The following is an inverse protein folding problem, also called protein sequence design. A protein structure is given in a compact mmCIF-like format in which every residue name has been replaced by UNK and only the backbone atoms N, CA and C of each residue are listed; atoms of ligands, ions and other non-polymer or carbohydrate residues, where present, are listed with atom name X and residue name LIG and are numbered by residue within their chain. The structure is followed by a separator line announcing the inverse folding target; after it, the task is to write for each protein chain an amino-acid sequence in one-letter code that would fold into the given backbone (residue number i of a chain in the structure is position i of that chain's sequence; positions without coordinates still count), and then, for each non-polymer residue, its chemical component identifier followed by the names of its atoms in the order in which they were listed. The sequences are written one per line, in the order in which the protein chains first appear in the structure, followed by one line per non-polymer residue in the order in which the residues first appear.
data_IF_987128523318
#
_entry.id   IF_987128523318
#
_cell.length_a   1.000
_cell.length_b   1.000
_cell.length_c   1.000
_cell.angle_alpha   90.00
_cell.angle_beta   90.00
_cell.angle_gamma   90.00
#
_symmetry.space_group_name_H-M   'P 1'
#
loop_
_entity.id
_entity.type
_entity.pdbx_description
1 polymer ?
#
# COMPACT_ATOMS: atom_id res chain seq x y z
N UNK A 1 -1.08 12.38 9.56
CA UNK A 1 -1.14 11.57 8.37
C UNK A 1 -2.63 11.11 7.44
N UNK A 2 -3.01 11.82 6.89
CA UNK A 2 -4.16 12.12 6.05
C UNK A 2 -4.60 10.50 5.47
N UNK A 3 -3.86 9.76 4.96
CA UNK A 3 -3.97 8.27 4.79
C UNK A 3 -4.97 7.79 5.86
N UNK A 4 -4.13 7.69 7.52
CA UNK A 4 -4.76 7.38 8.21
C UNK A 4 -6.15 7.68 8.97
N UNK A 5 -5.96 8.69 8.56
CA UNK A 5 -7.20 9.20 9.51
C UNK A 5 -8.31 8.58 8.45
N UNK A 6 -8.37 8.27 6.94
CA UNK A 6 -8.76 7.95 6.33
C UNK A 6 -9.74 6.71 6.51
N UNK A 7 -8.40 5.96 6.95
CA UNK A 7 -8.17 4.28 7.12
C UNK A 7 -9.17 4.17 8.33
N UNK A 8 -9.23 5.03 8.99
CA UNK A 8 -9.93 5.08 10.74
C UNK A 8 -9.59 3.63 11.59
N UNK A 9 -10.58 3.35 12.11
CA UNK A 9 -10.54 1.63 12.96
C UNK A 9 -10.22 0.58 11.75
N UNK A 10 -9.78 0.72 10.78
CA UNK A 10 -9.53 -0.60 9.14
C UNK A 10 -8.30 -1.04 10.19
N UNK A 11 -7.47 0.17 10.84
CA UNK A 11 -5.70 -0.07 10.82
C UNK A 11 -5.64 -0.85 11.74
N UNK A 12 -6.54 -0.98 13.02
CA UNK A 12 -6.59 -1.43 14.16
C UNK A 12 -6.45 -3.38 13.21
N UNK A 13 -5.46 -4.33 14.37
CA UNK A 13 -5.55 -5.68 14.03
C UNK A 13 -5.63 -6.05 12.48
N UNK A 14 -5.25 -4.58 11.66
CA UNK A 14 -4.69 -5.09 10.04
C UNK A 14 -3.90 -6.08 9.29
N UNK A 15 -3.83 -6.37 8.34
CA UNK A 15 -2.36 -7.01 8.20
C UNK A 15 -2.09 -5.64 6.87
N UNK A 16 -1.72 -4.67 6.91
CA UNK A 16 -1.02 -3.64 6.04
C UNK A 16 -0.17 -4.16 5.13
N UNK A 17 0.27 -3.36 3.91
CA UNK A 17 0.99 -3.73 2.92
C UNK A 17 1.23 -2.34 2.16
N UNK A 18 2.29 -1.79 2.14
CA UNK A 18 2.98 -0.39 1.44
C UNK A 18 3.92 -0.79 0.51
N UNK A 19 3.30 -0.90 -1.15
CA UNK A 19 3.78 -0.96 -2.28
C UNK A 19 5.04 -0.13 -3.13
N UNK A 20 5.29 0.87 -2.23
CA UNK A 20 6.23 1.98 -2.79
C UNK A 20 7.33 2.33 -1.43
N UNK A 21 7.20 1.67 -0.32
CA UNK A 21 7.58 2.04 1.04
C UNK A 21 8.37 2.98 1.45
N UNK A 22 9.51 3.61 0.51
CA UNK A 22 10.81 4.66 0.60
C UNK A 22 11.14 4.11 2.59
N UNK A 23 11.23 5.13 3.10
CA UNK A 23 12.36 4.73 4.43
C UNK A 23 11.16 4.01 5.25
N UNK A 24 9.91 3.69 4.58
CA UNK A 24 8.93 2.93 5.34
C UNK A 24 8.27 3.44 7.05
N UNK A 25 8.31 4.75 6.61
CA UNK A 25 7.37 5.32 7.70
C UNK A 25 5.95 4.93 8.19
N UNK A 26 5.12 4.87 6.86
CA UNK A 26 3.66 4.06 6.98
C UNK A 26 4.10 2.73 7.36
N UNK A 27 4.93 1.98 7.30
CA UNK A 27 4.67 0.67 7.45
C UNK A 27 4.77 0.90 9.28
N UNK A 28 5.73 1.65 9.82
CA UNK A 28 6.02 1.72 11.10
C UNK A 28 4.53 2.20 12.00
N UNK A 29 4.17 3.29 10.98
CA UNK A 29 2.99 4.15 11.38
C UNK A 29 1.72 3.17 11.58
N UNK A 30 1.75 2.38 10.70
CA UNK A 30 0.90 1.29 11.32
C UNK A 30 0.95 0.61 11.98
N UNK A 31 1.93 0.05 12.48
CA UNK A 31 2.46 -0.87 13.34
C UNK A 31 2.03 0.03 14.96
N UNK A 32 1.97 1.40 14.92
CA UNK A 32 1.53 2.11 15.58
C UNK A 32 0.40 2.60 16.25
N UNK A 33 -0.02 2.28 15.20
CA UNK A 33 -1.88 2.44 15.15
C UNK A 33 -2.33 0.97 15.40
N UNK A 34 -1.85 -0.08 15.69
CA UNK A 34 -2.09 -1.54 15.88
C UNK A 34 -2.41 -2.24 14.92
N UNK A 35 -2.03 -1.99 13.76
CA UNK A 35 -1.65 -2.97 12.94
C UNK A 35 -0.91 -4.51 12.71
N UNK A 36 -1.97 -5.51 12.62
CA UNK A 36 -1.03 -6.45 13.33
C UNK A 36 0.02 -7.48 12.85
N UNK A 37 0.37 -6.94 11.52
CA UNK A 37 1.61 -6.45 10.78
C UNK A 37 2.04 -5.40 9.57
N UNK A 38 3.10 -5.16 8.83
CA UNK A 38 2.85 -4.03 7.90
C UNK A 38 4.15 -4.98 6.82
N UNK A 39 4.11 -4.81 5.70
CA UNK A 39 4.96 -5.67 4.85
C UNK A 39 4.62 -4.64 4.11
N UNK A 40 6.24 -4.50 3.61
CA UNK A 40 7.01 -3.00 2.50
C UNK A 40 7.43 -3.36 1.28
N UNK A 41 6.88 -2.70 0.35
CA UNK A 41 8.22 -3.12 -0.70
C UNK A 41 8.71 -2.47 -1.15
N UNK A 42 9.60 -1.93 -1.43
CA UNK A 42 10.86 -1.34 -1.91
C UNK A 42 11.97 -1.67 -2.68
N UNK A 43 12.46 -0.92 -3.56
CA UNK A 43 13.13 -1.17 -4.76
C UNK A 43 14.34 -0.59 -4.13
N UNK A 44 14.97 0.51 -3.48
CA UNK A 44 15.94 0.98 -2.78
C UNK A 44 16.47 -0.06 -1.83
N UNK A 45 17.97 -0.86 -1.86
CA UNK A 45 18.12 -1.47 -1.03
C UNK A 45 19.09 -1.32 -0.07
N UNK A 46 19.01 -0.29 0.48
CA UNK A 46 19.44 0.65 1.54
C UNK A 46 19.08 1.42 2.16
N UNK A 47 17.28 1.60 1.84
CA UNK A 47 16.38 1.24 2.79
C UNK A 47 15.43 0.88 3.07
N UNK A 48 15.27 -0.36 2.01
CA UNK A 48 15.22 -2.29 2.93
C UNK A 48 15.56 -2.25 4.18
N UNK A 49 17.16 -2.21 4.19
CA UNK A 49 18.11 -2.52 5.01
C UNK A 49 17.94 -1.72 6.18
N UNK A 50 17.37 -0.10 5.72
CA UNK A 50 17.88 0.46 7.65
C UNK A 50 16.17 0.00 7.82
N UNK A 51 14.76 -0.49 6.73
CA UNK A 51 13.80 -1.13 7.99
C UNK A 51 13.97 -2.44 8.40
N UNK A 52 14.05 -3.10 7.83
CA UNK A 52 15.02 -4.27 8.59
C UNK A 52 15.47 -4.35 10.29
N UNK A 53 16.47 -3.21 10.09
CA UNK A 53 17.15 -2.71 10.97
C UNK A 53 16.44 -2.26 12.35
N UNK A 54 15.63 -1.55 11.67
CA UNK A 54 14.66 -0.56 12.83
C UNK A 54 13.49 -1.55 13.15
N UNK A 55 13.10 -2.57 12.47
CA UNK A 55 12.16 -3.97 12.79
C UNK A 55 12.24 -4.62 14.11
N UNK A 56 14.00 -4.68 14.10
CA UNK A 56 14.63 -5.62 14.80
C UNK A 56 14.85 -5.03 16.02
N UNK A 57 15.51 -3.50 15.99
CA UNK A 57 15.57 -2.88 17.32
C UNK A 57 14.35 -2.46 17.91
N UNK A 58 13.13 -2.55 17.26
CA UNK A 58 11.99 -1.70 18.09
C UNK A 58 11.08 -3.13 18.33
N UNK A 59 12.01 -4.38 17.65
CA UNK A 59 10.76 -5.49 17.52
C UNK A 59 9.24 -5.39 16.80
N UNK A 60 9.35 -4.70 16.15
CA UNK A 60 7.82 -4.51 15.03
C UNK A 60 7.66 -5.64 14.05
N UNK A 61 6.27 -5.99 14.07
CA UNK A 61 5.97 -6.56 12.85
C UNK A 61 5.93 -6.02 11.68
N UNK A 62 7.29 -5.61 10.89
CA UNK A 62 7.29 -4.66 9.66
C UNK A 62 8.35 -5.62 9.07
N UNK A 63 7.89 -6.25 7.82
CA UNK A 63 8.51 -6.83 6.93
C UNK A 63 9.47 -5.74 5.50
N UNK A 64 10.34 -6.11 5.75
CA UNK A 64 10.94 -5.71 4.02
C UNK A 64 11.28 -6.28 3.07
N UNK A 65 10.46 -6.00 1.70
CA UNK A 65 10.88 -7.04 0.62
C UNK A 65 11.80 -5.59 0.07
N UNK A 66 13.08 -5.88 -0.64
CA UNK A 66 13.71 -4.91 -2.39
C UNK A 66 13.17 -5.82 -3.39
N UNK A 67 12.73 -4.90 -3.80
CA UNK A 67 12.57 -5.49 -5.48
C UNK A 67 11.85 -4.42 -6.34
N UNK A 68 10.63 -4.59 -7.48
CA UNK A 68 10.14 -3.95 -8.37
C UNK A 68 8.83 -4.76 -7.68
N UNK A 69 7.90 -3.29 -7.80
CA UNK A 69 6.84 -3.79 -6.79
C UNK A 69 5.75 -5.08 -8.19
N UNK A 70 5.77 -4.96 -9.26
CA UNK A 70 5.48 -5.33 -10.27
C UNK A 70 5.95 -6.72 -10.02
N UNK A 71 7.44 -6.90 -9.91
CA UNK A 71 8.17 -8.53 -9.51
C UNK A 71 7.56 -8.92 -8.16
N UNK A 72 7.35 -8.12 -7.44
CA UNK A 72 7.19 -9.09 -6.44
C UNK A 72 5.69 -8.97 -5.74
N UNK A 73 4.58 -8.25 -5.75
CA UNK A 73 3.29 -8.28 -6.00
C UNK A 73 2.83 -10.01 -6.42
N UNK A 74 2.82 -10.66 -7.42
CA UNK A 74 2.50 -12.13 -7.73
C UNK A 74 3.27 -12.88 -6.40
N UNK A 75 4.45 -12.80 -5.71
CA UNK A 75 5.06 -13.53 -5.35
C UNK A 75 4.43 -13.22 -3.57
N UNK A 76 3.32 -12.33 -3.78
CA UNK A 76 2.68 -12.35 -2.21
C UNK A 76 1.17 -13.41 -2.29
N UNK A 77 1.09 -13.95 -3.49
CA UNK A 77 -0.09 -14.88 -3.45
C UNK A 77 -0.20 -15.76 -2.40
N UNK A 78 -1.94 -15.57 -2.03
CA UNK A 78 -1.45 -16.04 -0.53
C UNK A 78 -2.18 -15.92 0.96
N UNK A 79 -1.07 -14.37 0.80
CA UNK A 79 -0.80 -13.63 1.78
C UNK A 79 -2.02 -12.65 1.72
N UNK A 80 -3.19 -12.49 2.81
CA UNK A 80 -4.02 -11.59 2.55
C UNK A 80 -3.69 -10.14 3.18
N UNK A 81 -4.64 -8.76 2.73
CA UNK A 81 -4.12 -7.67 3.23
C UNK A 81 -5.47 -7.11 3.41
N UNK A 82 -5.44 -6.05 4.57
CA UNK A 82 -6.85 -5.54 4.62
C UNK A 82 -6.84 -4.18 4.34
N UNK A 83 -5.27 -3.72 4.07
CA UNK A 83 -5.13 -2.39 3.94
C UNK A 83 -4.08 -2.33 2.93
N UNK A 84 -3.93 -1.68 1.83
CA UNK A 84 -2.52 -1.50 0.61
C UNK A 84 -2.73 -0.08 0.38
N UNK A 85 -1.89 0.05 0.51
CA UNK A 85 -0.99 1.79 0.29
C UNK A 85 -0.13 1.76 -0.85
N UNK A 86 -0.20 2.88 -1.52
CA UNK A 86 0.49 3.03 -2.71
C UNK A 86 0.90 4.79 -2.92
N UNK A 87 2.04 4.76 -2.67
CA UNK A 87 2.35 6.15 -3.26
C UNK A 87 3.57 6.04 -4.22
N UNK A 88 3.14 5.75 -5.70
CA UNK A 88 3.90 5.57 -6.43
C UNK A 88 4.62 6.92 -7.33
N UNK A 89 5.97 7.06 -7.79
CA UNK A 89 6.70 8.18 -8.24
C UNK A 89 5.80 8.97 -8.87
N UNK A 90 5.79 10.43 -9.32
CA UNK A 90 5.55 11.47 -10.14
C UNK A 90 5.55 10.59 -11.56
N UNK A 91 6.62 9.94 -12.07
CA UNK A 91 6.86 9.60 -13.46
C UNK A 91 6.16 7.97 -13.78
N UNK A 92 5.57 7.95 -12.65
CA UNK A 92 5.65 5.94 -12.74
C UNK A 92 4.98 5.74 -13.99
N UNK A 93 3.16 6.48 -13.99
CA UNK A 93 2.40 6.22 -15.41
C UNK A 93 1.43 4.79 -15.61
N UNK A 94 1.77 4.10 -14.61
CA UNK A 94 1.50 2.51 -14.90
C UNK A 94 0.59 2.41 -13.65
N UNK A 95 -0.84 3.24 -13.62
CA UNK A 95 -1.45 3.25 -12.71
C UNK A 95 -2.51 1.75 -12.86
N UNK A 96 -2.92 1.85 -14.10
CA UNK A 96 -3.93 0.93 -14.06
C UNK A 96 -3.45 -0.87 -14.16
N UNK A 97 -2.06 -0.55 -14.46
CA UNK A 97 -1.26 -1.68 -14.55
C UNK A 97 -1.10 -2.08 -12.54
N UNK A 98 -0.72 -1.07 -12.38
CA UNK A 98 -0.62 -1.51 -10.61
C UNK A 98 -2.16 -2.13 -10.25
N UNK A 99 -3.56 -1.51 -10.17
CA UNK A 99 -4.50 -1.72 -10.04
C UNK A 99 -4.48 -3.15 -10.68
N UNK A 100 -4.22 -3.58 -11.83
CA UNK A 100 -4.50 -4.81 -12.38
C UNK A 100 -4.20 -5.90 -11.58
N UNK A 101 -2.51 -5.29 -11.23
CA UNK A 101 -1.93 -6.30 -10.44
C UNK A 101 -2.36 -7.04 -9.14
N UNK A 102 -3.16 -6.00 -8.73
CA UNK A 102 -3.08 -6.08 -6.94
C UNK A 102 -4.41 -7.00 -7.12
N UNK A 103 -5.39 -6.60 -8.30
CA UNK A 103 -6.97 -7.33 -8.46
C UNK A 103 -6.64 -8.78 -8.56
N UNK A 104 -5.46 -9.12 -9.49
CA UNK A 104 -4.92 -10.46 -9.80
C UNK A 104 -3.98 -11.48 -9.62
N UNK A 105 -3.88 -10.51 -7.97
CA UNK A 105 -3.01 -11.32 -7.70
C UNK A 105 -3.56 -12.26 -6.48
N UNK A 106 -4.34 -12.11 -5.94
CA UNK A 106 -5.68 -13.27 -4.89
C UNK A 106 -4.25 -12.53 -3.74
N UNK A 107 -4.41 -10.98 -3.33
CA UNK A 107 -4.11 -10.80 -1.56
C UNK A 107 -4.62 -10.10 -1.23
N UNK A 108 -5.94 -9.78 -0.98
CA UNK A 108 -7.24 -8.89 -0.49
C UNK A 108 -7.99 -9.63 0.43
N UNK A 109 -8.01 -9.51 1.68
CA UNK A 109 -9.15 -10.07 2.21
C UNK A 109 -10.37 -9.39 1.59
N UNK A 110 -11.70 -10.02 2.34
CA UNK A 110 -13.22 -9.55 2.16
C UNK A 110 -12.86 -7.90 2.80
N UNK A 111 -13.93 -6.78 1.96
CA UNK A 111 -13.46 -5.46 2.56
C UNK A 111 -11.97 -4.91 2.61
N UNK A 112 -11.42 -5.64 1.87
CA UNK A 112 -10.10 -4.97 2.33
C UNK A 112 -9.95 -3.50 1.39
N UNK A 113 -9.35 -2.52 1.81
CA UNK A 113 -9.36 -0.49 1.63
C UNK A 113 -8.05 -0.86 0.32
N UNK A 114 -7.96 -0.43 -0.67
CA UNK A 114 -6.59 0.12 -1.64
C UNK A 114 -7.12 1.63 -1.82
N UNK A 115 -5.77 2.09 -1.35
CA UNK A 115 -5.59 3.49 -1.44
C UNK A 115 -4.49 3.76 -2.67
N UNK A 116 -4.39 4.56 -3.33
CA UNK A 116 -3.59 5.06 -4.54
C UNK A 116 -3.57 6.32 -4.51
N UNK A 117 -2.34 6.69 -3.75
CA UNK A 117 -2.04 8.52 -4.26
C UNK A 117 -1.66 8.92 -5.06
N UNK A 118 -2.32 10.28 -6.13
CA UNK A 118 -1.76 10.51 -7.45
C UNK A 118 -1.84 11.80 -7.20
N UNK A 119 -1.39 12.50 -8.05
CA UNK A 119 -1.30 14.36 -8.63
C UNK A 119 -2.48 14.50 -8.75
N UNK A 120 -2.77 15.81 -8.19
CA UNK A 120 -4.54 16.07 -8.33
C UNK A 120 -4.76 16.16 -9.98
N UNK A 121 -6.09 16.53 -10.06
CA UNK A 121 -6.88 16.66 -11.45
C UNK A 121 -6.44 15.88 -12.44
N UNK A 122 -6.00 14.34 -12.41
CA UNK A 122 -5.49 13.49 -12.91
C UNK A 122 -6.07 12.22 -12.61
N UNK A 123 -7.43 11.71 -12.99
CA UNK A 123 -7.63 10.07 -12.89
C UNK A 123 -7.26 9.44 -13.66
N UNK A 124 -6.13 8.62 -13.00
CA UNK A 124 -5.35 7.51 -13.88
C UNK A 124 -5.79 6.94 -14.27
N UNK A 125 -7.03 5.76 -13.67
CA UNK A 125 -7.41 4.88 -13.65
C UNK A 125 -8.80 4.81 -14.70
N UNK A 126 -8.42 4.07 -15.70
CA UNK A 126 -9.47 3.50 -17.06
C UNK A 126 -9.55 2.22 -17.70
N UNK A 127 -9.23 1.45 -16.30
CA UNK A 127 -9.76 -0.20 -16.44
C UNK A 127 -10.61 -0.22 -15.44
N UNK A 128 -11.36 -1.39 -15.55
CA UNK A 128 -12.48 -2.01 -14.61
C UNK A 128 -11.62 -3.40 -13.66
N UNK A 129 -11.91 -3.19 -12.38
CA UNK A 129 -11.43 -4.64 -12.30
C UNK A 129 -12.14 -6.13 -12.07
N UNK A 130 -11.88 -6.85 -11.57
CA UNK A 130 -12.57 -8.14 -11.09
C UNK A 130 -13.28 -7.55 -9.36
N UNK A 131 -12.79 -7.54 -8.90
CA UNK A 131 -12.64 -7.46 -7.44
C UNK A 131 -12.64 -6.20 -6.66
N UNK A 132 -11.60 -5.24 -6.98
CA UNK A 132 -11.93 -4.01 -7.14
C UNK A 132 -12.80 -2.50 -7.09
N UNK A 133 -13.44 -2.40 -6.18
CA UNK A 133 -14.42 -1.19 -7.11
C UNK A 133 -14.17 -0.24 -6.41
N UNK A 134 -14.18 1.31 -6.72
CA UNK A 134 -14.16 2.61 -6.63
C UNK A 134 -14.87 2.93 -5.67
N UNK A 135 -14.32 3.29 -4.33
CA UNK A 135 -15.18 3.91 -3.14
C UNK A 135 -15.49 5.30 -3.63
N UNK A 136 -13.90 6.11 -3.37
CA UNK A 136 -14.15 7.65 -3.47
C UNK A 136 -12.84 8.00 -3.86
N UNK A 137 -12.72 9.55 -3.78
CA UNK A 137 -11.37 9.65 -3.94
C UNK A 137 -11.61 10.97 -2.84
N UNK A 138 -10.36 10.91 -2.17
CA UNK A 138 -9.82 11.81 -1.26
C UNK A 138 -9.46 12.74 -1.67
N UNK A 139 -9.52 14.53 -1.43
CA UNK A 139 -8.13 15.40 -1.57
C UNK A 139 -7.92 16.24 -1.18
N UNK A 140 -6.46 16.38 -1.16
CA UNK A 140 -5.33 16.74 -0.42
C UNK A 140 -4.37 17.70 -0.79
N UNK A 141 -5.12 18.64 -1.14
CA UNK A 141 -4.36 19.96 -1.95
C UNK A 141 -3.74 19.76 -3.31
N UNK A 142 -2.37 19.16 -3.12
CA UNK A 142 -1.83 18.94 -4.20
C UNK A 142 -1.81 16.98 -5.12
N UNK A 143 -2.16 16.81 -3.77
CA UNK A 143 -2.26 15.15 -3.92
C UNK A 143 -3.98 14.49 -3.71
N UNK A 144 -4.22 13.79 -4.45
CA UNK A 144 -4.98 12.91 -3.98
C UNK A 144 -5.38 11.42 -3.98
N UNK A 145 -5.79 11.15 -3.12
CA UNK A 145 -5.84 9.22 -2.91
C UNK A 145 -7.00 9.10 -3.19
N UNK A 146 -7.28 7.64 -4.60
CA UNK A 146 -8.18 7.41 -4.88
C UNK A 146 -8.73 5.75 -4.22
N UNK A 147 -9.79 6.08 -3.34
CA UNK A 147 -10.05 4.64 -3.06
C UNK A 147 -10.67 3.48 -3.20
N UNK A 148 -10.16 2.04 -3.61
CA UNK A 148 -10.49 1.24 -3.90
C UNK A 148 -11.34 0.20 -2.92
N UNK A 149 -12.43 -0.84 -2.77
CA UNK A 149 -12.61 -1.44 -1.79
C UNK A 149 -12.78 -3.29 -2.76
N UNK A 150 -12.27 -4.30 -2.20
CA UNK A 150 -12.72 -5.30 -2.22
C UNK A 150 -14.12 -6.21 -1.82
#
# INVERSE_FOLDING_TARGET
MAFFNICGPRIDGAHFLDLFAGSGVFCFEAVSRGAASSTAIEHDRKSVATMKKLAEEWDAPVTAIAGDVFAEIPRLRGRFFDVIYADPPYSFGRYDDLLAAIDTANILNDDALVAIEHQRRREPFTIETKKLKALRRAEYGEVWITLFTS
#
